data_IF_019873294746
#
_entry.id   IF_019873294746
#
_cell.length_a   1.000
_cell.length_b   1.000
_cell.length_c   1.000
_cell.angle_alpha   90.00
_cell.angle_beta   90.00
_cell.angle_gamma   90.00
#
_symmetry.space_group_name_H-M   'P 1'
#
loop_
_entity.id
_entity.type
_entity.pdbx_description
1 polymer ?
#
# COMPACT_ATOMS: atom_id res chain seq x y z
N UNK A 1 14.64 4.21 -5.63
CA UNK A 1 13.74 5.03 -4.48
C UNK A 1 12.95 5.76 -4.96
N UNK A 2 11.45 5.65 -4.28
CA UNK A 2 10.48 6.36 -4.14
C UNK A 2 10.41 6.60 -2.45
N UNK A 3 9.92 7.92 -2.85
CA UNK A 3 9.74 8.83 -1.52
C UNK A 3 9.29 9.72 -0.96
N UNK A 4 8.25 10.07 -0.78
CA UNK A 4 7.59 11.45 -0.03
C UNK A 4 6.85 11.83 -0.99
N UNK A 5 5.98 10.90 -1.54
CA UNK A 5 4.85 11.12 -2.59
C UNK A 5 3.77 11.01 -1.88
N UNK A 6 2.89 12.39 -2.44
CA UNK A 6 1.39 12.06 -2.60
C UNK A 6 0.91 11.41 -4.05
N UNK A 7 -0.63 10.44 -4.15
CA UNK A 7 -0.57 9.91 -5.16
C UNK A 7 -2.15 9.88 -4.77
N UNK A 8 -3.10 9.62 -5.36
CA UNK A 8 -4.55 9.46 -5.04
C UNK A 8 -5.24 9.24 -6.64
N UNK A 9 -6.11 8.64 -6.84
CA UNK A 9 -7.44 8.45 -7.97
C UNK A 9 -6.13 7.62 -9.19
N UNK A 10 -5.84 6.86 -8.90
CA UNK A 10 -4.76 6.45 -10.02
C UNK A 10 -5.45 5.30 -10.76
N UNK A 11 -5.99 5.31 -11.98
CA UNK A 11 -6.01 4.39 -12.41
C UNK A 11 -4.93 3.06 -12.50
N UNK A 12 -3.98 2.93 -12.12
CA UNK A 12 -3.34 1.34 -11.75
C UNK A 12 -2.99 1.53 -10.13
N UNK A 13 -2.25 0.63 -9.88
CA UNK A 13 -1.60 1.07 -8.49
C UNK A 13 -0.64 2.01 -8.41
N UNK A 14 -0.49 2.79 -6.85
CA UNK A 14 1.01 3.91 -6.45
C UNK A 14 2.01 3.26 -6.40
N UNK A 15 2.46 1.68 -6.54
CA UNK A 15 3.80 1.12 -6.92
C UNK A 15 3.65 0.12 -7.72
N UNK A 16 4.02 0.50 -9.11
CA UNK A 16 4.29 -0.47 -9.66
C UNK A 16 5.70 -1.33 -10.46
N UNK A 17 6.13 -2.38 -9.93
CA UNK A 17 7.30 -2.73 -10.18
C UNK A 17 7.03 -3.64 -11.04
N UNK A 18 6.94 -3.38 -12.42
CA UNK A 18 6.79 -4.43 -13.30
C UNK A 18 8.59 -3.84 -14.29
N UNK A 19 8.99 -5.10 -14.09
CA UNK A 19 10.56 -4.77 -14.75
C UNK A 19 10.27 -5.48 -16.34
N UNK A 20 10.51 -4.44 -17.19
CA UNK A 20 11.00 -5.33 -18.20
C UNK A 20 11.73 -6.42 -18.26
N UNK A 21 12.63 -6.67 -19.58
CA UNK A 21 13.49 -7.83 -19.39
C UNK A 21 14.71 -7.68 -18.68
N UNK A 22 14.21 -8.59 -17.44
CA UNK A 22 15.26 -8.43 -16.06
C UNK A 22 14.23 -8.33 -15.06
N UNK A 23 15.02 -8.63 -13.51
CA UNK A 23 14.31 -8.57 -12.49
C UNK A 23 14.36 -6.57 -11.78
N UNK A 24 13.33 -6.52 -10.99
CA UNK A 24 14.00 -5.66 -10.25
C UNK A 24 14.51 -5.74 -9.30
N UNK A 25 15.43 -5.12 -9.00
CA UNK A 25 16.57 -5.28 -7.98
C UNK A 25 16.28 -3.61 -6.94
N UNK A 26 16.68 -3.98 -5.50
CA UNK A 26 16.98 -3.03 -4.49
C UNK A 26 15.85 -1.75 -4.51
N UNK A 27 14.54 -1.88 -5.08
CA UNK A 27 14.03 -0.76 -5.05
C UNK A 27 13.41 -0.45 -3.60
N UNK A 28 13.17 1.15 -3.22
CA UNK A 28 12.60 1.64 -2.00
C UNK A 28 11.39 2.37 -2.11
N UNK A 29 10.72 1.99 -1.66
CA UNK A 29 9.25 2.81 -1.67
C UNK A 29 8.84 3.13 -0.33
N UNK A 30 9.02 4.52 0.31
CA UNK A 30 8.47 4.70 1.31
C UNK A 30 7.92 6.46 1.99
N UNK A 31 7.58 6.48 2.79
CA UNK A 31 6.87 7.62 3.00
C UNK A 31 6.23 8.12 2.25
N UNK A 32 5.56 7.34 1.62
CA UNK A 32 4.54 7.61 0.22
C UNK A 32 2.97 7.53 1.10
N UNK A 33 1.71 8.28 0.93
CA UNK A 33 0.47 8.48 1.03
C UNK A 33 -0.17 8.39 -0.53
N UNK A 34 -0.81 7.29 -0.49
CA UNK A 34 -1.22 6.55 -1.76
C UNK A 34 -3.13 6.88 -1.00
N UNK A 35 -4.10 7.04 -2.02
CA UNK A 35 -5.57 7.29 -1.72
C UNK A 35 -6.11 6.96 -3.11
N UNK A 36 -6.74 5.99 -2.59
CA UNK A 36 -7.69 5.42 -3.84
C UNK A 36 -7.04 5.00 -4.99
N UNK A 37 -5.66 4.49 -5.21
CA UNK A 37 -5.00 4.19 -6.04
C UNK A 37 -5.45 2.68 -6.53
N UNK A 38 -4.98 2.39 -7.88
CA UNK A 38 -6.03 0.91 -8.28
C UNK A 38 -7.10 1.00 -8.35
N UNK A 39 -7.59 1.80 -9.58
CA UNK A 39 -9.06 1.83 -9.72
C UNK A 39 -9.28 1.10 -11.13
N UNK A 40 -8.32 0.68 -11.29
CA UNK A 40 -8.58 -0.54 -12.39
C UNK A 40 -8.83 -2.10 -12.08
N UNK A 41 -9.46 -2.66 -12.94
CA UNK A 41 -9.97 -3.77 -12.77
C UNK A 41 -8.78 -4.85 -12.33
N UNK A 42 -8.41 -5.09 -11.20
CA UNK A 42 -7.41 -6.35 -10.45
C UNK A 42 -6.19 -5.73 -10.62
N UNK A 43 -6.02 -4.50 -10.52
CA UNK A 43 -4.79 -3.63 -10.08
C UNK A 43 -4.87 -3.23 -8.42
N UNK A 44 -3.54 -4.62 -7.84
CA UNK A 44 -3.51 -3.96 -6.57
C UNK A 44 -2.83 -2.80 -6.32
N UNK A 45 -3.06 -2.01 -5.70
CA UNK A 45 -2.00 -0.72 -4.84
C UNK A 45 -0.58 -0.91 -4.72
N UNK A 46 -0.40 -1.86 -4.57
CA UNK A 46 1.21 -2.14 -4.74
C UNK A 46 1.25 -3.52 -6.00
N UNK A 47 2.28 -3.74 -6.93
CA UNK A 47 1.95 -4.77 -7.55
C UNK A 47 3.60 -5.04 -7.35
N UNK A 48 4.12 -6.43 -7.46
CA UNK A 48 5.45 -6.64 -7.45
C UNK A 48 5.66 -7.96 -8.93
N UNK A 49 6.38 -7.37 -9.68
CA UNK A 49 6.74 -8.45 -10.36
C UNK A 49 5.71 -8.47 -11.97
N UNK A 50 6.23 -8.50 -13.27
CA UNK A 50 4.87 -9.49 -14.35
C UNK A 50 5.58 -10.50 -15.14
N UNK A 51 5.00 -11.21 -15.07
CA UNK A 51 5.30 -12.71 -16.04
C UNK A 51 5.96 -13.70 -15.83
N UNK A 52 7.39 -13.75 -16.04
CA UNK A 52 8.53 -14.57 -15.99
C UNK A 52 9.56 -13.34 -15.34
N UNK A 53 9.67 -12.07 -15.03
CA UNK A 53 10.11 -11.16 -14.58
C UNK A 53 10.08 -10.89 -13.06
N UNK A 54 11.03 -10.65 -11.88
CA UNK A 54 10.33 -10.86 -10.67
C UNK A 54 11.04 -9.26 -10.24
N UNK A 55 10.94 -9.56 -8.73
CA UNK A 55 11.64 -8.13 -7.53
C UNK A 55 12.35 -9.06 -6.71
N UNK A 56 13.44 -8.14 -6.47
CA UNK A 56 14.51 -9.14 -5.48
C UNK A 56 14.98 -7.60 -4.78
N UNK A 57 15.22 -7.73 -3.84
CA UNK A 57 15.46 -6.91 -2.40
C UNK A 57 14.89 -5.56 -2.69
N UNK A 58 13.71 -5.60 -2.61
CA UNK A 58 12.72 -4.54 -2.37
C UNK A 58 12.75 -4.48 -1.04
N UNK A 59 11.89 -3.29 -0.62
CA UNK A 59 12.04 -2.69 0.66
C UNK A 59 10.40 -1.98 0.58
N UNK A 60 9.50 -2.05 1.24
CA UNK A 60 8.17 -0.60 1.32
C UNK A 60 8.24 -0.80 2.15
N UNK A 61 8.20 0.32 3.20
CA UNK A 61 7.84 0.48 4.38
C UNK A 61 7.34 1.99 4.68
N UNK A 62 6.96 2.36 5.78
CA UNK A 62 6.41 3.56 6.38
C UNK A 62 5.47 4.26 5.04
N UNK A 63 4.48 3.61 4.67
CA UNK A 63 3.73 4.33 3.82
C UNK A 63 2.36 4.25 3.79
N UNK A 64 1.20 5.04 3.70
CA UNK A 64 0.26 4.89 4.20
C UNK A 64 -0.90 4.68 2.74
N UNK A 65 -1.44 3.74 2.89
CA UNK A 65 -2.17 3.13 1.62
C UNK A 65 -3.58 3.21 2.03
N UNK A 66 -4.60 4.12 1.49
CA UNK A 66 -6.12 4.58 2.23
C UNK A 66 -6.80 4.03 0.86
N UNK A 67 -7.72 3.24 0.74
CA UNK A 67 -8.93 2.72 -0.31
C UNK A 67 -10.35 2.87 0.55
N UNK A 68 -11.00 3.36 -0.18
CA UNK A 68 -12.68 3.80 0.20
C UNK A 68 -13.52 2.35 -0.16
N UNK A 69 -12.89 1.29 -1.05
CA UNK A 69 -13.84 0.44 -1.38
C UNK A 69 -14.62 0.58 -2.90
N UNK A 70 -14.46 1.91 -3.13
CA UNK A 70 -15.12 2.08 -4.64
C UNK A 70 -13.84 1.85 -5.60
N UNK A 71 -14.26 1.46 -6.87
CA UNK A 71 -13.77 1.10 -7.62
C UNK A 71 -13.46 -0.49 -8.07
N UNK A 72 -12.38 -0.88 -8.75
CA UNK A 72 -12.37 -2.30 -9.49
C UNK A 72 -11.51 -3.28 -8.38
N UNK A 73 -10.55 -2.23 -7.90
CA UNK A 73 -8.95 -2.74 -7.18
C UNK A 73 -10.20 -3.25 -5.45
N UNK A 74 -9.56 -4.83 -5.38
CA UNK A 74 -9.73 -5.42 -3.75
C UNK A 74 -8.43 -5.40 -2.98
N UNK A 75 -7.24 -5.16 -3.51
CA UNK A 75 -6.36 -5.35 -2.98
C UNK A 75 -5.63 -3.99 -2.33
N UNK A 76 -5.99 -3.93 -0.76
CA UNK A 76 -5.07 -3.09 -0.02
C UNK A 76 -3.52 -3.39 0.17
N UNK A 77 -2.79 -4.81 -0.23
CA UNK A 77 -1.82 -4.93 0.03
C UNK A 77 -0.54 -5.57 -1.04
N UNK A 78 0.45 -5.25 -1.40
CA UNK A 78 1.16 -5.83 -2.07
C UNK A 78 0.45 -7.09 -2.34
N UNK A 79 0.23 -7.27 -4.14
CA UNK A 79 0.12 -8.37 -4.98
C UNK A 79 1.01 -8.96 -6.06
N UNK A 80 1.55 -10.38 -6.40
CA UNK A 80 2.11 -10.61 -7.17
C UNK A 80 0.68 -11.37 -8.47
N UNK A 81 0.45 -10.32 -9.63
CA UNK A 81 -0.68 -10.80 -10.53
C UNK A 81 -0.35 -11.82 -11.58
N UNK A 82 0.97 -12.75 -11.46
CA UNK A 82 1.22 -14.03 -12.25
C UNK A 82 2.15 -14.81 -11.71
N UNK A 83 1.20 -16.05 -12.23
CA UNK A 83 2.39 -17.00 -11.95
C UNK A 83 3.94 -17.54 -12.24
N UNK A 84 4.58 -17.17 -11.66
CA UNK A 84 5.98 -17.88 -12.00
C UNK A 84 7.18 -16.16 -11.80
N UNK A 85 6.86 -15.47 -11.33
CA UNK A 85 7.97 -13.91 -10.99
C UNK A 85 8.68 -14.74 -9.75
N UNK A 86 9.95 -14.91 -9.79
CA UNK A 86 10.98 -14.69 -8.91
C UNK A 86 10.60 -13.89 -8.00
N UNK A 87 10.38 -14.03 -7.09
CA UNK A 87 9.96 -13.30 -5.65
C UNK A 87 11.23 -13.02 -4.59
N UNK A 88 12.00 -12.64 -3.92
CA UNK A 88 13.16 -13.03 -3.08
C UNK A 88 13.30 -11.47 -2.12
N UNK A 89 13.78 -12.17 -1.61
CA UNK A 89 14.23 -10.37 -0.09
C UNK A 89 13.52 -9.42 -0.27
N UNK A 90 12.21 -9.88 -0.25
CA UNK A 90 11.15 -8.08 -0.32
C UNK A 90 10.09 -8.50 0.91
N UNK A 91 10.84 -6.88 1.25
CA UNK A 91 10.26 -6.50 2.83
C UNK A 91 9.19 -5.51 2.77
N UNK A 92 7.81 -5.52 3.36
CA UNK A 92 7.00 -5.22 3.60
C UNK A 92 6.62 -4.75 5.13
N UNK A 93 6.88 -3.93 5.42
CA UNK A 93 6.72 -3.32 6.75
C UNK A 93 6.76 -1.73 7.33
N UNK A 94 5.61 -1.78 8.86
CA UNK A 94 5.54 -0.40 9.07
C UNK A 94 4.91 0.23 8.19
N UNK A 95 3.61 -0.34 7.41
CA UNK A 95 3.28 0.32 6.56
C UNK A 95 1.57 0.28 7.52
N UNK A 96 0.60 1.34 7.11
CA UNK A 96 -0.75 1.48 7.41
C UNK A 96 -1.73 1.00 6.21
N UNK A 97 -2.51 0.17 6.45
CA UNK A 97 -3.35 -0.55 5.24
C UNK A 97 -4.60 0.14 5.72
N UNK A 98 -5.15 0.82 5.02
CA UNK A 98 -6.29 0.99 5.74
C UNK A 98 -7.17 1.35 4.77
N UNK A 99 -8.84 0.51 4.76
CA UNK A 99 -9.74 0.76 4.10
C UNK A 99 -11.53 0.37 4.60
N UNK A 100 -12.10 1.37 4.67
CA UNK A 100 -13.47 1.27 5.12
C UNK A 100 -14.29 -0.28 4.98
N UNK A 101 -14.41 -0.21 3.87
CA UNK A 101 -15.47 -1.45 3.17
C UNK A 101 -14.44 -2.44 2.26
N UNK A 102 -12.99 -2.52 2.58
CA UNK A 102 -11.86 -3.42 1.28
C UNK A 102 -11.75 -4.82 2.06
N UNK A 103 -11.60 -5.19 0.84
CA UNK A 103 -11.92 -7.29 0.84
C UNK A 103 -10.36 -6.78 0.15
N UNK A 104 -9.12 -6.70 0.62
CA UNK A 104 -7.62 -6.85 0.59
C UNK A 104 -7.17 -8.77 0.14
N UNK A 105 -6.45 -8.22 -1.11
CA UNK A 105 -5.59 -9.51 -1.38
C UNK A 105 -4.14 -9.41 -0.60
N UNK A 106 -3.71 -10.49 -0.42
CA UNK A 106 -2.58 -10.30 0.37
C UNK A 106 -1.56 -11.66 -0.74
N UNK A 107 -0.22 -11.41 -1.04
CA UNK A 107 0.58 -11.81 -1.99
C UNK A 107 0.95 -12.88 -0.80
N UNK A 108 0.73 -14.16 -0.85
CA UNK A 108 1.46 -15.34 -0.40
C UNK A 108 2.45 -16.38 -0.88
N UNK A 109 3.45 -15.06 -1.39
CA UNK A 109 4.14 -16.02 -2.22
C UNK A 109 5.50 -16.01 -1.41
N UNK A 110 6.11 -17.34 -1.68
CA UNK A 110 7.78 -17.03 -0.90
C UNK A 110 8.20 -16.03 -1.26
N UNK A 111 8.94 -14.94 -0.09
CA UNK A 111 9.99 -14.17 -0.60
C UNK A 111 9.57 -13.51 -0.54
N UNK A 112 8.49 -12.77 0.13
CA UNK A 112 8.16 -11.70 1.05
C UNK A 112 8.38 -11.86 2.05
N UNK A 113 8.25 -10.95 3.49
CA UNK A 113 8.75 -10.82 4.32
C UNK A 113 7.46 -9.80 5.11
N UNK A 114 6.51 -10.13 6.13
CA UNK A 114 5.66 -9.22 6.24
C UNK A 114 5.61 -8.61 7.67
N UNK A 115 5.94 -7.76 7.99
CA UNK A 115 6.11 -7.13 9.51
C UNK A 115 5.60 -5.84 10.06
N UNK A 116 5.35 -6.07 11.25
CA UNK A 116 4.88 -4.59 11.80
C UNK A 116 3.84 -3.45 10.92
N UNK A 117 3.08 -4.47 10.47
CA UNK A 117 2.29 -3.41 9.68
C UNK A 117 0.65 -3.13 10.34
N UNK A 118 0.09 -1.99 10.42
CA UNK A 118 -1.19 -1.79 10.87
C UNK A 118 -2.29 -2.12 9.54
N UNK A 119 -2.92 -3.18 9.95
CA UNK A 119 -3.80 -3.57 8.45
C UNK A 119 -5.23 -3.07 9.31
N UNK A 120 -6.06 -2.23 8.84
CA UNK A 120 -7.71 -2.21 9.16
C UNK A 120 -8.84 -2.08 8.10
N UNK A 121 -9.95 -2.29 8.67
CA UNK A 121 -11.24 -2.19 7.82
C UNK A 121 -12.37 -2.30 8.58
N UNK A 122 -12.97 -1.00 8.47
CA UNK A 122 -14.26 -0.81 9.35
C UNK A 122 -14.95 -2.41 9.54
N UNK A 123 -14.82 -3.19 8.47
CA UNK A 123 -16.06 -4.28 8.27
C UNK A 123 -15.17 -5.58 8.13
N UNK A 124 -14.01 -5.50 8.83
CA UNK A 124 -13.20 -6.66 9.62
C UNK A 124 -12.06 -7.54 8.30
N UNK A 125 -12.78 -6.97 6.90
CA UNK A 125 -12.36 -7.83 6.01
C UNK A 125 -10.56 -8.19 5.61
N UNK A 126 -9.90 -6.52 5.58
CA UNK A 126 -8.69 -6.69 5.17
C UNK A 126 -8.01 -7.19 6.71
N UNK A 127 -8.28 -7.22 7.89
CA UNK A 127 -7.68 -7.60 8.58
C UNK A 127 -7.38 -8.81 8.53
N UNK A 128 -8.59 -9.93 8.20
CA UNK A 128 -8.84 -11.50 8.43
C UNK A 128 -8.22 -12.11 7.21
N UNK A 129 -8.41 -11.27 6.56
CA UNK A 129 -7.04 -11.67 4.53
C UNK A 129 -5.85 -11.28 4.91
N UNK A 130 -5.72 -10.59 5.59
CA UNK A 130 -4.24 -10.45 6.08
C UNK A 130 -3.69 -11.17 7.09
N UNK A 131 -4.70 -11.74 8.05
CA UNK A 131 -3.93 -12.73 8.67
C UNK A 131 -3.63 -13.80 8.44
N UNK A 132 -4.28 -14.59 7.46
CA UNK A 132 -4.57 -15.84 7.02
C UNK A 132 -2.86 -16.19 6.00
N UNK A 133 -2.67 -14.60 5.20
CA UNK A 133 -1.91 -14.76 4.54
C UNK A 133 -0.57 -13.83 4.80
N UNK A 134 -0.23 -12.74 5.38
CA UNK A 134 0.87 -12.08 5.61
C UNK A 134 1.92 -13.23 6.47
N UNK A 135 1.49 -13.97 7.52
CA UNK A 135 2.30 -14.51 9.16
C UNK A 135 3.23 -12.87 9.41
N UNK A 136 2.41 -12.11 9.22
CA UNK A 136 2.92 -11.18 10.37
C UNK A 136 2.78 -11.71 11.75
N UNK A 137 3.40 -11.29 12.66
CA UNK A 137 3.37 -12.19 13.72
C UNK A 137 3.04 -10.66 14.69
N UNK A 138 3.57 -9.30 13.98
CA UNK A 138 3.80 -7.95 15.29
C UNK A 138 2.40 -7.18 14.13
N UNK A 139 1.81 -7.22 13.94
CA UNK A 139 0.73 -6.98 12.78
C UNK A 139 -0.54 -6.22 14.01
N UNK A 140 -0.92 -4.98 14.04
CA UNK A 140 -1.51 -4.24 14.56
C UNK A 140 -2.77 -3.93 13.43
N UNK A 141 -3.53 -4.69 14.39
CA UNK A 141 -4.98 -4.69 13.77
C UNK A 141 -6.19 -3.83 14.44
N UNK A 142 -5.72 -2.46 14.68
CA UNK A 142 -6.80 -1.66 15.51
C UNK A 142 -6.80 -0.30 14.25
N UNK A 143 -7.94 1.09 14.34
CA UNK A 143 -7.77 1.84 14.05
C UNK A 143 -6.95 2.57 13.52
N UNK A 144 -6.61 3.07 12.71
CA UNK A 144 -5.17 4.37 13.02
C UNK A 144 -5.75 5.73 13.01
N UNK A 145 -6.84 5.73 13.74
CA UNK A 145 -7.23 7.16 14.30
C UNK A 145 -7.21 8.17 13.03
N UNK A 146 -6.78 8.34 11.87
CA UNK A 146 -6.72 9.58 11.48
C UNK A 146 -7.72 10.26 11.74
N UNK A 147 -7.45 11.58 11.59
CA UNK A 147 -8.22 12.46 11.71
C UNK A 147 -9.30 13.12 11.18
N UNK A 148 -8.79 13.04 9.89
CA UNK A 148 -10.92 13.04 9.05
C UNK A 148 -10.04 12.62 7.64
N UNK A 149 -10.60 11.24 7.14
CA UNK A 149 -10.17 10.92 5.54
C UNK A 149 -10.63 11.26 4.62
N UNK A 150 -11.59 12.13 5.10
CA UNK A 150 -12.25 13.19 3.70
C UNK A 150 -11.26 14.54 3.84
N UNK A 151 -10.78 14.77 4.66
CA UNK A 151 -9.79 16.18 4.49
C UNK A 151 -8.91 15.82 3.19
N UNK A 152 -9.48 15.65 2.03
CA UNK A 152 -8.39 15.86 0.61
C UNK A 152 -8.58 16.30 -0.15
N UNK A 153 -7.86 17.16 -0.66
CA UNK A 153 -8.01 18.32 -1.99
C UNK A 153 -6.57 17.70 -2.84
N UNK A 154 -7.70 17.94 -4.05
CA UNK A 154 -6.56 16.97 -5.31
C UNK A 154 -6.38 18.18 -5.97
N UNK A 155 -5.01 18.25 -6.24
CA UNK A 155 -4.03 19.21 -6.96
C UNK A 155 -5.05 19.20 -8.15
N UNK A 156 -4.76 20.78 -8.77
CA UNK A 156 -5.41 21.35 -9.89
C UNK A 156 -4.34 21.69 -11.14
N UNK A 157 -4.20 21.52 -12.44
CA UNK A 157 -3.39 22.28 -13.25
C UNK A 157 -4.16 23.25 -13.98
N UNK A 158 -3.69 24.15 -14.05
CA UNK A 158 -4.74 25.35 -14.31
C UNK A 158 -3.71 26.74 -14.97
N UNK A 159 -4.12 26.57 -16.37
CA UNK A 159 -2.91 28.03 -16.87
C UNK A 159 -1.23 28.07 -16.66
N UNK A 160 -0.98 27.01 -16.68
CA UNK A 160 0.66 26.42 -16.58
C UNK A 160 1.15 26.27 -15.34
N UNK A 161 -0.26 26.93 -14.29
CA UNK A 161 0.37 26.42 -13.07
C UNK A 161 -0.26 24.68 -12.20
N UNK A 162 0.22 24.17 -11.29
CA UNK A 162 -0.12 23.38 -10.24
C UNK A 162 0.15 24.14 -8.94
N UNK A 163 -1.16 23.28 -8.63
CA UNK A 163 -1.58 23.45 -7.23
C UNK A 163 -1.46 22.41 -6.74
N UNK A 164 -0.68 22.37 -5.72
CA UNK A 164 -0.46 21.38 -4.96
C UNK A 164 -1.69 20.49 -4.21
N UNK A 165 -2.36 19.49 -4.08
CA UNK A 165 -3.29 18.99 -3.38
C UNK A 165 -2.89 18.70 -1.74
N UNK A 166 -3.67 18.79 -0.59
CA UNK A 166 -3.55 18.03 0.49
C UNK A 166 -3.85 17.02 1.32
N UNK A 167 -3.60 16.66 2.27
CA UNK A 167 -4.05 15.30 2.92
C UNK A 167 -3.97 15.38 4.16
N UNK A 168 -4.55 16.63 4.59
CA UNK A 168 -4.23 17.11 6.36
C UNK A 168 -5.27 16.06 7.53
N UNK A 169 -5.95 15.40 6.56
CA UNK A 169 -6.88 14.59 7.17
C UNK A 169 -6.15 13.06 7.63
N UNK A 170 -5.29 12.93 7.07
CA UNK A 170 -4.27 11.74 7.23
C UNK A 170 -3.54 12.30 8.42
N UNK A 171 -3.42 12.88 8.90
CA UNK A 171 -2.56 13.30 10.28
C UNK A 171 -3.41 12.35 10.94
N UNK A 172 -2.13 11.09 12.07
CA UNK A 172 -2.60 10.49 12.96
C UNK A 172 -3.38 10.87 14.40
N UNK A 173 -3.67 10.87 14.76
CA UNK A 173 -4.07 11.75 16.50
C UNK A 173 -3.23 10.94 17.51
N UNK A 174 -3.32 11.77 18.74
CA UNK A 174 -2.11 11.40 19.53
C UNK A 174 -2.39 10.08 20.31
N UNK A 175 -3.43 9.24 20.05
CA UNK A 175 -3.58 8.10 21.10
C UNK A 175 -3.84 6.88 19.65
N UNK A 176 -3.65 7.59 18.67
CA UNK A 176 -3.70 5.89 17.60
C UNK A 176 -2.65 5.14 18.15
N UNK A 177 -2.80 3.85 17.48
CA UNK A 177 -2.42 2.75 17.81
C UNK A 177 -1.05 2.53 16.45
N UNK A 178 -0.86 3.54 15.79
CA UNK A 178 0.62 3.90 14.39
C UNK A 178 1.26 4.42 15.06
N UNK A 179 1.34 5.07 16.35
CA UNK A 179 2.73 5.56 16.79
C UNK A 179 3.35 4.87 17.85
N UNK A 180 4.68 4.39 17.40
CA UNK A 180 5.38 3.93 17.81
C UNK A 180 5.25 2.68 18.00
N UNK A 181 4.30 2.41 16.93
CA UNK A 181 3.92 0.35 16.37
C UNK A 181 5.27 0.52 15.35
N UNK A 182 6.21 0.68 14.79
CA UNK A 182 7.01 0.52 13.66
C UNK A 182 8.21 -0.21 14.35
N UNK A 183 9.28 -1.01 13.75
CA UNK A 183 10.36 -1.95 13.75
C UNK A 183 11.12 -0.34 14.31
N UNK A 184 12.29 -0.56 15.15
CA UNK A 184 13.80 0.56 15.04
C UNK A 184 14.74 -0.38 13.89
#
# INVERSE_FOLDING_TARGET
LYEYNYSHDKYGGFLMLCPGPGATVNNIARYTLSINDGRYDGAPMIRMGTGKYGSIGVQVYNNTMYWEGTGYSDSLTPDSYWEGPVIEDVKVFNNIFYGPAASGSVSTKDGIDYYNNLVYSSNGSAQEVYKAAANDQSAVYEDPMFTDVTDVTTGTWENGKTTLGTADGFKIQKDSPAIDAGAE
#
